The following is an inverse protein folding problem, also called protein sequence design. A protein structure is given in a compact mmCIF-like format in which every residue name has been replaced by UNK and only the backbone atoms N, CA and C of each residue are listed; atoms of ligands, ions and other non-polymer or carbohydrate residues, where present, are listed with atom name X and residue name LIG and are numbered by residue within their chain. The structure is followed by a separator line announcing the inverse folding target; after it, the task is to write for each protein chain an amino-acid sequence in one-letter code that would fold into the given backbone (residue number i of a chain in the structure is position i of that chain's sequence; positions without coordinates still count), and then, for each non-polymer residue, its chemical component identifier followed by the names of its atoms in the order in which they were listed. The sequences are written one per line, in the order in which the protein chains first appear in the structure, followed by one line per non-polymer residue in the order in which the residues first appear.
data_IF_686618856759
#
_entry.id   IF_686618856759
#
_cell.length_a   1.000
_cell.length_b   1.000
_cell.length_c   1.000
_cell.angle_alpha   90.00
_cell.angle_beta   90.00
_cell.angle_gamma   90.00
#
_symmetry.space_group_name_H-M   'P 1'
#
loop_
_entity.id
_entity.type
_entity.pdbx_description
1 polymer ?
#
# COMPACT_ATOMS: atom_id res chain seq x y z
N UNK A 1 -1.53 1.73 -12.73
CA UNK A 1 -3.18 2.44 -13.53
C UNK A 1 -3.96 1.24 -12.50
N UNK A 2 -5.16 2.75 -12.26
CA UNK A 2 -6.40 1.78 -11.28
C UNK A 2 -7.14 0.60 -12.48
N UNK A 3 -7.53 -0.27 -12.30
CA UNK A 3 -8.17 -1.15 -13.25
C UNK A 3 -9.23 -1.27 -13.11
N UNK A 4 -10.22 -0.26 -12.22
CA UNK A 4 -11.52 0.14 -11.97
C UNK A 4 -11.82 1.16 -12.89
N UNK A 5 -10.79 1.85 -13.63
CA UNK A 5 -10.79 2.58 -14.58
C UNK A 5 -11.40 1.87 -16.42
N UNK A 6 -11.13 0.39 -16.13
CA UNK A 6 -11.70 -0.43 -16.98
C UNK A 6 -12.99 -0.61 -17.49
N UNK A 7 -13.83 -0.38 -15.84
CA UNK A 7 -14.95 -1.05 -16.07
C UNK A 7 -15.96 0.35 -16.73
N UNK A 8 -17.23 -0.27 -17.44
CA UNK A 8 -17.87 0.14 -18.07
C UNK A 8 -19.82 -0.90 -17.64
N UNK A 9 -20.54 0.10 -18.16
CA UNK A 9 -22.09 -0.48 -17.64
C UNK A 9 -22.45 -0.89 -18.84
N UNK A 10 -23.28 -2.37 -18.86
CA UNK A 10 -23.79 -2.69 -20.24
C UNK A 10 -24.57 -1.77 -20.87
N UNK A 11 -25.39 -0.75 -20.65
CA UNK A 11 -25.77 0.39 -21.21
C UNK A 11 -25.45 1.26 -21.72
N UNK A 12 -24.17 1.07 -21.72
CA UNK A 12 -22.85 2.44 -22.12
C UNK A 12 -23.33 2.26 -23.93
N UNK A 13 -23.22 3.00 -24.70
CA UNK A 13 -23.31 3.29 -25.98
C UNK A 13 -21.89 2.35 -26.83
N UNK A 14 -21.90 2.44 -27.34
CA UNK A 14 -20.65 2.07 -28.74
C UNK A 14 -19.89 3.42 -28.61
N UNK A 15 -19.89 4.64 -28.45
CA UNK A 15 -19.44 5.86 -28.74
C UNK A 15 -18.80 5.78 -27.98
N UNK A 16 -19.22 6.23 -26.63
CA UNK A 16 -18.69 6.28 -25.30
C UNK A 16 -17.58 5.17 -24.85
N UNK A 17 -18.29 4.22 -25.61
CA UNK A 17 -16.80 3.03 -25.13
C UNK A 17 -15.94 2.92 -25.97
N UNK A 18 -15.81 3.82 -27.27
CA UNK A 18 -14.90 4.14 -28.28
C UNK A 18 -13.99 5.58 -27.50
N UNK A 19 -14.48 6.16 -26.83
CA UNK A 19 -14.15 7.39 -26.16
C UNK A 19 -13.51 6.02 -24.88
N UNK A 20 -13.93 5.64 -23.94
CA UNK A 20 -13.08 4.53 -23.15
C UNK A 20 -12.16 4.35 -23.15
N UNK A 21 -12.10 3.36 -24.08
CA UNK A 21 -11.03 2.79 -24.53
C UNK A 21 -9.84 3.29 -25.61
N UNK A 22 -9.34 4.50 -25.79
CA UNK A 22 -8.76 5.63 -26.08
C UNK A 22 -8.38 5.96 -25.06
N UNK A 23 -8.65 6.25 -23.55
CA UNK A 23 -8.69 6.79 -22.56
C UNK A 23 -7.79 5.75 -21.37
N UNK A 24 -8.03 4.09 -21.92
CA UNK A 24 -7.68 3.46 -21.79
C UNK A 24 -6.35 2.68 -22.58
N UNK A 25 -5.85 3.62 -23.55
CA UNK A 25 -4.91 3.21 -24.44
C UNK A 25 -4.85 2.11 -25.22
N UNK A 26 -6.37 1.76 -25.18
CA UNK A 26 -6.53 0.22 -26.89
C UNK A 26 -6.72 -0.76 -25.88
N UNK A 27 -6.38 -0.74 -24.23
CA UNK A 27 -6.96 -1.68 -23.33
C UNK A 27 -8.20 -2.25 -23.53
N UNK A 28 -8.33 -3.63 -22.82
CA UNK A 28 -9.99 -4.29 -22.94
C UNK A 28 -10.72 -3.82 -22.15
N UNK A 29 -11.81 -2.78 -22.04
CA UNK A 29 -12.90 -2.74 -20.92
C UNK A 29 -14.03 -4.07 -20.68
N UNK A 30 -14.27 -4.24 -19.73
CA UNK A 30 -14.68 -5.04 -19.03
C UNK A 30 -16.37 -4.28 -18.52
N UNK A 31 -17.39 -5.00 -19.04
CA UNK A 31 -18.57 -4.43 -19.00
C UNK A 31 -19.30 -5.57 -18.07
N UNK A 32 -19.83 -4.52 -16.39
CA UNK A 32 -20.68 -5.35 -15.59
C UNK A 32 -21.63 -4.87 -15.05
N UNK A 33 -22.22 -5.95 -13.87
CA UNK A 33 -23.64 -4.97 -13.66
C UNK A 33 -23.34 -4.13 -12.61
N UNK A 34 -24.57 -3.50 -11.79
CA UNK A 34 -24.20 -2.84 -10.39
C UNK A 34 -23.94 -3.34 -9.60
N UNK A 35 -24.06 -4.80 -9.31
CA UNK A 35 -22.78 -5.24 -8.56
C UNK A 35 -21.78 -5.54 -8.68
N UNK A 36 -20.67 -5.00 -10.09
CA UNK A 36 -19.54 -5.43 -10.62
C UNK A 36 -19.25 -6.94 -11.16
N UNK A 37 -20.39 -7.69 -11.41
CA UNK A 37 -20.37 -9.03 -11.45
C UNK A 37 -19.95 -8.72 -13.16
N UNK A 38 -19.12 -9.57 -13.75
CA UNK A 38 -18.71 -9.49 -15.03
C UNK A 38 -19.63 -10.36 -15.97
N UNK A 39 -20.08 -8.81 -16.59
CA UNK A 39 -20.74 -9.48 -17.77
C UNK A 39 -20.16 -9.89 -19.65
N UNK A 40 -19.74 -9.13 -19.58
CA UNK A 40 -18.59 -9.67 -21.10
C UNK A 40 -17.33 -8.39 -20.75
N UNK A 41 -16.33 -9.05 -21.92
CA UNK A 41 -15.26 -7.61 -22.65
C UNK A 41 -15.44 -7.02 -23.86
N UNK A 42 -15.11 -5.71 -24.20
CA UNK A 42 -14.96 -5.03 -25.12
C UNK A 42 -13.81 -4.71 -25.98
N UNK A 43 -13.16 -4.80 -26.64
CA UNK A 43 -11.97 -4.41 -27.32
C UNK A 43 -12.71 -3.65 -28.63
N UNK A 44 -11.28 -2.60 -29.32
CA UNK A 44 -11.61 -2.25 -30.61
C UNK A 44 -12.01 -3.18 -31.34
N UNK A 45 -11.54 -3.70 -31.57
CA UNK A 45 -11.61 -5.45 -32.57
C UNK A 45 -13.05 -5.51 -32.32
N UNK A 46 -13.66 -5.68 -31.30
CA UNK A 46 -15.23 -5.88 -31.07
C UNK A 46 -15.98 -4.90 -31.66
N UNK A 47 -15.97 -3.88 -31.17
CA UNK A 47 -16.48 -2.18 -31.78
C UNK A 47 -17.00 -2.49 -33.09
N UNK A 48 -15.29 -2.44 -33.88
CA UNK A 48 -14.72 -2.36 -35.39
C UNK A 48 -16.15 -3.65 -36.03
N UNK A 49 -15.97 -4.90 -35.59
CA UNK A 49 -16.93 -5.94 -36.03
C UNK A 49 -18.48 -5.64 -35.48
N UNK A 50 -18.91 -4.87 -34.47
CA UNK A 50 -20.32 -4.60 -34.76
C UNK A 50 -20.63 -3.27 -35.57
N UNK A 51 -19.57 -2.60 -35.97
CA UNK A 51 -20.15 -1.55 -37.02
C UNK A 51 -20.04 -1.87 -38.61
N UNK A 52 -18.73 -2.73 -38.67
CA UNK A 52 -19.34 -3.44 -39.91
C UNK A 52 -20.33 -4.70 -40.12
N UNK A 53 -20.85 -4.99 -38.64
CA UNK A 53 -21.92 -5.89 -39.33
C UNK A 53 -23.20 -4.80 -39.01
N UNK A 54 -23.26 -3.86 -38.88
CA UNK A 54 -24.66 -2.71 -39.09
C UNK A 54 -25.23 -1.71 -37.55
N UNK A 55 -24.41 -2.30 -36.85
CA UNK A 55 -24.32 -1.67 -35.67
C UNK A 55 -24.05 -0.02 -35.56
N UNK A 56 -24.88 0.56 -34.93
CA UNK A 56 -25.06 2.20 -34.89
C UNK A 56 -24.06 2.66 -33.67
N UNK A 57 -23.61 3.71 -33.65
CA UNK A 57 -22.80 4.38 -32.34
C UNK A 57 -23.77 4.62 -31.24
N UNK A 58 -24.99 4.74 -31.70
CA UNK A 58 -25.68 4.77 -30.44
C UNK A 58 -26.00 4.06 -29.35
N UNK A 59 -25.97 2.47 -30.32
CA UNK A 59 -26.59 1.70 -29.77
C UNK A 59 -25.89 0.80 -28.59
N UNK A 60 -26.24 0.05 -27.95
CA UNK A 60 -25.84 -0.53 -26.20
C UNK A 60 -24.77 -1.48 -26.29
N UNK A 61 -23.24 -1.28 -25.87
CA UNK A 61 -22.27 -1.93 -25.87
C UNK A 61 -22.00 -3.40 -25.78
N UNK A 62 -23.64 -3.66 -24.94
CA UNK A 62 -23.83 -4.94 -24.76
C UNK A 62 -24.09 -5.33 -25.79
N UNK A 63 -23.93 -5.34 -27.39
CA UNK A 63 -24.73 -5.81 -28.43
C UNK A 63 -23.57 -6.41 -29.32
N UNK A 64 -22.25 -5.71 -28.64
CA UNK A 64 -20.92 -5.91 -29.64
C UNK A 64 -19.97 -6.52 -28.86
N UNK A 65 -20.16 -6.78 -27.62
CA UNK A 65 -19.26 -6.97 -26.28
C UNK A 65 -19.03 -8.43 -26.57
N UNK A 66 -17.92 -9.24 -25.87
CA UNK A 66 -17.75 -10.92 -26.02
C UNK A 66 -17.99 -11.01 -24.94
N UNK A 67 -19.63 -12.08 -24.79
CA UNK A 67 -20.41 -11.86 -23.61
C UNK A 67 -19.76 -12.89 -22.51
N UNK A 68 -18.87 -14.28 -23.18
CA UNK A 68 -18.31 -15.12 -22.76
C UNK A 68 -16.44 -14.83 -22.68
N UNK A 69 -16.34 -13.93 -21.70
CA UNK A 69 -14.69 -13.59 -21.69
C UNK A 69 -14.01 -14.93 -21.03
N UNK A 70 -12.74 -14.97 -21.23
CA UNK A 70 -12.09 -15.42 -19.94
C UNK A 70 -11.43 -15.11 -19.31
N UNK A 71 -11.57 -15.63 -18.26
CA UNK A 71 -11.35 -14.62 -16.68
C UNK A 71 -10.24 -15.85 -16.05
N UNK A 72 -9.53 -15.13 -15.12
CA UNK A 72 -8.61 -16.34 -14.00
C UNK A 72 -9.08 -16.11 -12.85
N UNK A 73 -9.30 -16.53 -11.57
CA UNK A 73 -9.73 -16.62 -10.00
C UNK A 73 -8.45 -15.88 -10.06
N UNK A 74 -9.03 -14.87 -8.49
CA UNK A 74 -8.42 -13.97 -7.93
C UNK A 74 -7.37 -14.85 -7.16
N UNK A 75 -7.26 -16.31 -6.96
CA UNK A 75 -6.45 -16.98 -6.17
C UNK A 75 -5.77 -17.70 -7.10
N UNK A 76 -5.69 -17.63 -8.47
CA UNK A 76 -4.94 -18.59 -8.93
C UNK A 76 -3.65 -17.91 -8.94
N UNK A 77 -2.52 -18.65 -8.87
CA UNK A 77 -1.45 -18.42 -8.45
C UNK A 77 -0.72 -17.86 -10.31
N UNK A 78 0.44 -16.56 -10.06
CA UNK A 78 1.00 -15.78 -10.79
C UNK A 78 1.19 -16.63 -12.39
N UNK A 79 1.80 -17.89 -12.73
CA UNK A 79 2.62 -18.97 -13.34
C UNK A 79 1.12 -19.50 -14.01
N UNK A 80 0.33 -19.96 -12.95
CA UNK A 80 -1.14 -20.10 -13.86
C UNK A 80 -1.92 -19.25 -14.99
N UNK A 81 -1.86 -18.01 -14.25
CA UNK A 81 -2.99 -17.06 -14.82
C UNK A 81 -1.85 -16.68 -16.47
N UNK A 82 -0.46 -16.83 -16.18
CA UNK A 82 0.14 -16.63 -17.08
C UNK A 82 0.50 -16.91 -18.53
N UNK A 83 0.29 -18.81 -17.98
CA UNK A 83 0.25 -19.87 -18.58
C UNK A 83 -0.96 -19.71 -19.32
N UNK A 84 -2.22 -19.14 -18.93
CA UNK A 84 -3.78 -19.08 -19.42
C UNK A 84 -3.35 -18.35 -20.27
N UNK A 85 -2.89 -16.72 -19.91
CA UNK A 85 -2.76 -16.11 -21.15
C UNK A 85 -2.12 -16.49 -22.22
N UNK A 86 -1.11 -16.89 -22.27
CA UNK A 86 -0.27 -17.23 -23.47
C UNK A 86 -0.80 -18.58 -23.96
N UNK A 87 -2.07 -19.65 -23.51
CA UNK A 87 -2.57 -20.34 -23.92
C UNK A 87 -3.99 -20.13 -25.16
N UNK A 88 -4.47 -19.13 -24.46
CA UNK A 88 -5.37 -18.41 -24.66
C UNK A 88 -5.22 -17.52 -25.73
N UNK A 89 -3.91 -16.51 -25.88
CA UNK A 89 -3.05 -15.86 -26.38
C UNK A 89 -4.38 -13.91 -26.21
N UNK A 90 -4.11 -14.26 -25.34
CA UNK A 90 -4.85 -12.88 -24.74
C UNK A 90 -3.63 -12.16 -23.82
N UNK A 91 -3.86 -10.96 -24.41
CA UNK A 91 -2.90 -9.76 -23.69
C UNK A 91 -3.41 -9.28 -22.18
N UNK A 92 -4.68 -9.41 -22.09
CA UNK A 92 -4.95 -9.56 -20.85
C UNK A 92 -6.26 -10.06 -20.44
N UNK A 93 -6.50 -10.20 -19.18
CA UNK A 93 -7.37 -11.01 -18.39
C UNK A 93 -7.88 -10.41 -17.44
N UNK A 94 -9.76 -10.68 -16.99
CA UNK A 94 -10.21 -10.33 -15.76
C UNK A 94 -10.10 -11.51 -14.66
N UNK A 95 -9.68 -10.54 -13.46
CA UNK A 95 -10.01 -11.28 -12.41
C UNK A 95 -11.23 -11.24 -11.92
N UNK A 96 -11.83 -12.53 -10.98
CA UNK A 96 -13.08 -12.61 -10.65
C UNK A 96 -13.25 -13.41 -9.20
N UNK A 97 -14.19 -13.20 -8.34
CA UNK A 97 -13.83 -13.96 -7.05
C UNK A 97 -14.70 -15.40 -7.67
N UNK A 98 -14.84 -16.00 -6.21
CA UNK A 98 -15.80 -17.45 -6.18
C UNK A 98 -17.37 -16.65 -6.94
N UNK A 99 -17.69 -15.18 -6.73
CA UNK A 99 -19.28 -15.30 -7.37
C UNK A 99 -18.74 -14.98 -8.53
N UNK A 100 -17.99 -14.49 -9.30
CA UNK A 100 -17.97 -13.66 -10.64
C UNK A 100 -17.70 -12.30 -10.81
N UNK A 101 -17.65 -11.81 -9.76
CA UNK A 101 -17.41 -10.34 -9.27
C UNK A 101 -15.58 -9.65 -9.70
N UNK A 102 -15.68 -8.80 -10.67
CA UNK A 102 -14.59 -8.32 -10.77
C UNK A 102 -14.22 -7.80 -9.78
N UNK A 103 -12.56 -8.23 -9.33
CA UNK A 103 -11.39 -7.67 -8.34
C UNK A 103 -10.31 -7.34 -8.71
N UNK A 104 -10.36 -7.54 -10.31
CA UNK A 104 -8.58 -6.92 -10.95
C UNK A 104 -9.13 -7.17 -12.48
N UNK A 105 -7.71 -7.07 -12.80
CA UNK A 105 -7.29 -7.05 -14.25
C UNK A 105 -5.55 -7.20 -14.23
N UNK A 106 -5.39 -8.29 -15.36
CA UNK A 106 -4.20 -8.81 -14.88
C UNK A 106 -3.54 -8.48 -16.27
N UNK A 107 -2.29 -7.78 -17.20
CA UNK A 107 -1.72 -7.76 -18.55
C UNK A 107 -0.64 -8.90 -18.75
N UNK A 108 -0.13 -9.17 -19.56
CA UNK A 108 1.15 -10.14 -19.73
C UNK A 108 2.19 -9.73 -20.14
N UNK A 109 2.30 -8.41 -19.93
CA UNK A 109 3.03 -7.56 -19.76
C UNK A 109 3.64 -7.52 -18.38
N UNK A 110 2.43 -7.31 -17.20
CA UNK A 110 2.76 -7.08 -15.82
C UNK A 110 2.74 -8.44 -14.86
N UNK A 111 2.71 -9.68 -15.92
CA UNK A 111 2.98 -11.20 -15.25
C UNK A 111 3.91 -11.04 -16.29
N UNK A 112 4.70 -11.58 -16.82
CA UNK A 112 5.97 -11.25 -17.43
C UNK A 112 7.05 -10.87 -17.08
N UNK A 113 6.89 -9.32 -16.56
CA UNK A 113 7.84 -8.54 -16.15
C UNK A 113 8.87 -8.86 -14.74
N UNK A 114 7.74 -9.58 -14.19
CA UNK A 114 8.04 -10.17 -12.73
C UNK A 114 7.13 -8.90 -11.71
N UNK A 115 7.06 -8.84 -10.54
CA UNK A 115 6.97 -7.36 -9.69
C UNK A 115 8.12 -6.41 -10.44
N UNK A 116 7.82 -5.54 -10.68
CA UNK A 116 8.89 -4.50 -11.22
C UNK A 116 9.71 -4.24 -9.77
N UNK A 117 11.09 -5.12 -9.98
CA UNK A 117 12.14 -4.91 -9.34
C UNK A 117 12.63 -3.32 -8.99
N UNK A 118 12.33 -2.91 -7.68
CA UNK A 118 13.07 -1.50 -7.00
C UNK A 118 13.73 -1.53 -6.29
N UNK A 119 15.17 -0.69 -6.56
CA UNK A 119 16.64 -0.96 -6.45
C UNK A 119 15.94 0.44 -5.00
N UNK A 120 14.81 0.86 -4.93
CA UNK A 120 14.54 2.17 -3.72
C UNK A 120 14.97 0.84 -2.70
N UNK A 121 15.91 1.99 -1.46
CA UNK A 121 15.78 0.91 -0.06
C UNK A 121 14.79 1.23 0.89
N UNK A 122 14.24 0.11 1.20
CA UNK A 122 13.33 0.37 2.20
C UNK A 122 13.92 0.07 3.71
N UNK A 123 13.79 0.91 4.69
CA UNK A 123 13.98 1.00 6.07
C UNK A 123 13.33 0.64 7.06
N UNK A 124 13.18 -0.75 7.30
CA UNK A 124 12.32 -1.06 8.75
C UNK A 124 12.72 -0.86 9.70
N UNK A 125 12.29 -0.31 10.95
CA UNK A 125 12.30 0.43 11.97
C UNK A 125 12.02 -0.53 13.34
N UNK A 126 13.07 -1.38 13.55
CA UNK A 126 12.90 -2.81 14.40
C UNK A 126 13.61 -2.52 15.60
N UNK A 127 13.89 -1.10 16.36
CA UNK A 127 14.99 -0.67 17.32
C UNK A 127 13.54 -0.90 19.17
N UNK A 128 12.59 -0.77 18.89
CA UNK A 128 11.92 -0.42 19.57
C UNK A 128 12.13 -1.64 21.04
N UNK A 129 11.91 -1.12 22.11
CA UNK A 129 11.79 -2.07 23.19
C UNK A 129 10.15 -2.53 23.72
N UNK A 130 9.45 -2.05 22.98
CA UNK A 130 8.36 -3.03 22.79
C UNK A 130 7.18 -2.52 25.04
N UNK A 131 7.67 -1.98 25.65
CA UNK A 131 7.57 -2.44 26.69
C UNK A 131 6.20 -2.11 27.25
N UNK A 132 5.23 -1.23 26.48
CA UNK A 132 3.99 -1.69 26.77
C UNK A 132 2.93 -3.00 25.98
N UNK A 133 3.97 -3.62 25.72
CA UNK A 133 3.32 -5.27 25.43
C UNK A 133 3.81 -6.05 26.58
N UNK A 134 4.78 -5.72 27.73
CA UNK A 134 5.24 -6.47 28.42
C UNK A 134 3.77 -7.23 29.06
N UNK A 135 4.31 -8.79 29.44
CA UNK A 135 5.32 -9.61 29.25
C UNK A 135 5.59 -10.07 28.26
N UNK A 136 5.16 -10.04 26.88
CA UNK A 136 5.45 -10.40 25.69
C UNK A 136 6.75 -10.08 25.12
N UNK A 137 6.97 -9.10 25.25
CA UNK A 137 8.13 -8.55 24.77
C UNK A 137 9.59 -8.52 25.60
N UNK A 138 9.21 -9.26 27.36
CA UNK A 138 10.44 -9.61 27.60
C UNK A 138 11.53 -10.46 27.42
N UNK A 139 10.98 -11.63 26.69
CA UNK A 139 11.47 -13.31 25.84
C UNK A 139 11.97 -12.66 24.39
N UNK A 140 11.18 -11.76 24.14
CA UNK A 140 10.34 -11.73 22.38
C UNK A 140 11.15 -10.27 21.53
N UNK A 141 11.36 -10.19 21.04
CA UNK A 141 11.25 -8.62 20.89
C UNK A 141 10.21 -8.25 19.76
N UNK A 142 9.70 -7.27 19.70
CA UNK A 142 8.58 -6.81 19.30
C UNK A 142 8.34 -7.27 17.66
N UNK A 143 9.18 -6.98 16.65
CA UNK A 143 9.50 -7.26 15.65
C UNK A 143 9.55 -8.94 15.17
N UNK A 144 9.41 -9.95 16.21
CA UNK A 144 9.42 -11.36 16.03
C UNK A 144 8.14 -11.71 17.23
N UNK A 145 7.39 -10.86 17.77
CA UNK A 145 5.88 -11.44 17.96
C UNK A 145 5.49 -11.95 16.73
N UNK A 146 4.25 -13.44 17.56
CA UNK A 146 3.63 -13.57 15.99
C UNK A 146 2.12 -12.73 15.72
N UNK A 147 2.02 -12.65 14.49
CA UNK A 147 0.61 -12.53 13.95
C UNK A 147 0.29 -13.33 13.50
N UNK A 148 -0.98 -14.31 13.77
CA UNK A 148 -0.65 -15.62 13.06
C UNK A 148 0.15 -16.68 13.28
N UNK A 149 0.97 -17.19 12.19
CA UNK A 149 1.67 -18.48 12.45
C UNK A 149 3.29 -17.08 12.33
N UNK A 150 3.06 -16.31 11.56
CA UNK A 150 4.15 -15.65 11.13
C UNK A 150 4.68 -14.54 12.05
N UNK A 151 6.04 -13.85 11.98
CA UNK A 151 6.58 -12.96 12.58
C UNK A 151 6.07 -11.37 12.35
N UNK A 152 5.47 -10.09 12.98
CA UNK A 152 5.56 -9.08 12.39
C UNK A 152 5.76 -8.50 11.86
N UNK A 153 7.56 -8.84 11.72
CA UNK A 153 8.41 -7.92 10.77
C UNK A 153 8.33 -9.02 10.00
N UNK A 154 8.27 -10.10 9.44
CA UNK A 154 8.29 -10.90 8.48
C UNK A 154 6.90 -10.67 7.72
N UNK A 155 5.82 -10.39 7.87
CA UNK A 155 4.71 -9.93 7.31
C UNK A 155 4.74 -8.64 6.75
N UNK A 156 5.59 -7.89 7.75
CA UNK A 156 6.37 -6.18 6.59
C UNK A 156 7.11 -6.89 5.32
N UNK A 157 8.15 -7.14 5.91
CA UNK A 157 9.15 -7.62 5.13
C UNK A 157 8.58 -8.36 3.69
N UNK A 158 7.59 -9.37 3.44
CA UNK A 158 7.28 -9.93 2.48
C UNK A 158 6.30 -8.88 1.87
N UNK A 159 5.05 -8.29 2.38
CA UNK A 159 4.24 -7.39 1.75
C UNK A 159 5.33 -6.29 0.80
N UNK A 160 6.33 -5.77 1.20
CA UNK A 160 7.41 -5.29 0.45
C UNK A 160 7.69 -5.79 -0.71
N UNK A 161 8.17 -7.10 -0.34
CA UNK A 161 8.62 -8.15 -1.54
C UNK A 161 7.46 -8.01 -2.71
N UNK A 162 6.31 -8.18 -2.44
CA UNK A 162 5.00 -8.58 -3.08
C UNK A 162 5.22 -7.01 -4.08
N UNK A 163 5.29 -6.28 -3.29
CA UNK A 163 5.77 -4.66 -4.53
C UNK A 163 6.74 -4.71 -4.84
N UNK A 164 7.82 -5.75 -5.49
CA UNK A 164 8.89 -5.50 -5.42
C UNK A 164 10.11 -4.67 -5.28
N UNK A 165 10.15 -4.57 -4.28
CA UNK A 165 10.84 -4.08 -3.65
C UNK A 165 12.03 -5.62 -3.06
N UNK A 166 13.33 -5.00 -3.16
CA UNK A 166 14.29 -6.36 -2.68
C UNK A 166 15.73 -5.91 -1.85
N UNK A 167 15.83 -4.55 -1.25
CA UNK A 167 17.01 -4.53 -0.52
C UNK A 167 16.38 -3.46 0.71
N UNK A 168 16.90 -4.25 1.67
CA UNK A 168 16.26 -3.99 3.00
C UNK A 168 17.81 -2.99 4.02
N UNK A 169 17.23 -2.28 4.80
CA UNK A 169 18.22 -2.02 6.15
C UNK A 169 16.90 -2.32 7.43
N UNK A 170 17.83 -3.08 8.02
CA UNK A 170 16.36 -3.22 9.52
C UNK A 170 17.45 -2.78 10.91
N UNK A 171 16.77 -1.96 10.95
CA UNK A 171 17.21 -0.69 12.16
C UNK A 171 16.86 -1.58 13.62
N UNK A 172 18.15 -2.02 14.10
CA UNK A 172 17.80 -2.52 15.35
C UNK A 172 18.36 -2.34 16.38
N UNK A 173 17.83 -2.74 17.84
CA UNK A 173 18.46 -2.30 19.01
C UNK A 173 18.66 -3.28 19.93
N UNK A 174 17.18 -2.97 20.72
CA UNK A 174 16.91 -4.22 21.34
C UNK A 174 16.91 -5.85 21.10
N UNK A 175 17.64 -6.49 21.93
CA UNK A 175 17.72 -8.10 21.25
C UNK A 175 18.17 -8.23 20.06
N UNK A 176 18.76 -7.22 19.33
CA UNK A 176 19.17 -7.17 18.01
C UNK A 176 19.54 -8.58 17.24
N UNK A 177 20.51 -9.34 18.41
CA UNK A 177 20.57 -10.61 17.78
C UNK A 177 19.76 -12.12 17.33
N UNK A 178 18.45 -11.79 17.62
CA UNK A 178 17.86 -12.31 17.60
C UNK A 178 16.80 -11.85 16.54
N UNK A 179 17.05 -11.11 16.26
CA UNK A 179 16.43 -10.43 15.05
C UNK A 179 17.15 -10.68 14.07
N UNK A 180 18.59 -10.52 13.90
CA UNK A 180 19.62 -10.94 13.12
C UNK A 180 19.58 -12.19 12.40
N UNK A 181 19.43 -13.28 13.51
CA UNK A 181 19.56 -14.41 13.64
C UNK A 181 18.29 -14.98 12.79
N UNK A 182 17.01 -14.68 12.90
CA UNK A 182 15.77 -14.76 12.30
C UNK A 182 15.92 -14.09 10.81
N UNK A 183 16.23 -13.11 10.39
CA UNK A 183 16.28 -12.52 9.00
C UNK A 183 17.63 -12.71 8.15
N UNK A 184 18.92 -12.76 8.96
CA UNK A 184 20.21 -12.87 8.02
C UNK A 184 20.66 -12.27 7.07
N UNK A 185 20.40 -12.78 5.54
CA UNK A 185 21.02 -11.46 4.79
C UNK A 185 19.99 -11.58 3.58
N UNK A 186 18.66 -12.15 3.96
CA UNK A 186 17.31 -11.92 3.18
C UNK A 186 17.61 -13.02 2.42
N UNK A 187 18.38 -13.91 1.96
CA UNK A 187 18.49 -14.81 0.91
C UNK A 187 17.44 -15.68 0.83
N UNK A 188 16.59 -16.12 1.98
CA UNK A 188 15.92 -16.93 2.39
C UNK A 188 14.28 -16.18 1.17
N UNK A 189 14.47 -14.96 1.13
CA UNK A 189 13.57 -14.18 0.51
C UNK A 189 13.78 -13.62 -0.75
N UNK A 190 14.64 -14.10 -1.25
CA UNK A 190 15.21 -13.51 -2.44
C UNK A 190 15.56 -11.85 -2.11
N UNK A 191 16.24 -11.35 -1.41
CA UNK A 191 15.83 -9.90 -0.96
C UNK A 191 17.58 -10.03 -0.61
N UNK A 192 18.52 -8.60 -0.79
CA UNK A 192 19.21 -8.26 0.00
C UNK A 192 18.75 -7.72 1.51
N UNK A 193 18.80 -7.56 2.82
CA UNK A 193 18.85 -7.37 3.97
C UNK A 193 20.65 -7.09 4.73
N UNK A 194 20.13 -5.79 4.84
CA UNK A 194 21.07 -5.10 5.86
C UNK A 194 20.87 -4.70 7.06
N UNK A 195 21.71 -4.67 8.29
CA UNK A 195 21.49 -4.23 9.79
C UNK A 195 22.20 -2.54 9.81
N UNK A 196 21.18 -1.44 10.18
CA UNK A 196 21.68 -0.69 10.93
C UNK A 196 21.94 -0.54 12.49
N UNK A 197 22.47 -1.02 13.13
CA UNK A 197 22.97 -1.22 14.66
C UNK A 197 23.26 0.19 15.40
N UNK A 198 22.03 0.10 16.02
CA UNK A 198 21.90 1.44 17.22
C UNK A 198 22.51 0.58 18.31
N UNK A 199 24.23 1.51 18.85
CA UNK A 199 24.20 1.02 20.57
C UNK A 199 23.27 1.82 21.14
N UNK A 200 22.88 3.05 20.89
CA UNK A 200 21.82 3.44 21.62
C UNK A 200 20.50 4.27 21.02
N UNK A 201 19.38 4.23 21.37
CA UNK A 201 18.41 4.59 21.13
C UNK A 201 18.65 6.09 20.34
N UNK A 202 18.36 5.70 18.78
CA UNK A 202 18.59 7.22 17.73
C UNK A 202 17.32 8.15 17.64
N UNK A 203 16.13 7.12 18.17
CA UNK A 203 14.65 7.64 17.31
C UNK A 203 14.43 7.32 16.37
N UNK A 204 13.19 7.76 15.85
CA UNK A 204 12.92 7.27 14.29
C UNK A 204 12.79 7.71 13.11
N UNK A 205 13.94 8.51 12.63
CA UNK A 205 14.75 8.93 11.83
C UNK A 205 16.46 8.86 12.11
N UNK A 206 16.75 9.19 13.79
CA UNK A 206 18.20 9.04 13.80
C UNK A 206 18.93 8.03 13.54
N UNK A 207 18.38 6.91 13.15
CA UNK A 207 19.15 5.22 12.53
C UNK A 207 19.54 5.80 11.04
N UNK A 208 18.72 6.57 10.58
CA UNK A 208 18.75 6.95 8.63
C UNK A 208 19.64 7.52 8.69
N UNK A 209 20.78 8.16 9.33
CA UNK A 209 22.07 8.81 9.79
C UNK A 209 22.95 7.99 9.23
N UNK A 210 23.01 6.51 9.86
CA UNK A 210 23.72 5.53 9.84
C UNK A 210 24.11 5.10 9.06
N UNK A 211 23.00 5.04 7.89
CA UNK A 211 23.22 4.24 6.56
C UNK A 211 24.62 4.87 5.50
N UNK A 212 25.18 4.03 5.55
CA UNK A 212 26.96 4.35 5.40
C UNK A 212 27.00 5.07 3.71
N UNK A 213 26.34 4.83 2.64
CA UNK A 213 26.05 5.55 1.80
C UNK A 213 24.67 6.28 1.26
N UNK A 214 24.77 7.42 1.03
CA UNK A 214 23.36 7.83 0.01
C UNK A 214 22.63 7.01 -0.46
N UNK A 215 21.31 6.26 -0.80
CA UNK A 215 21.07 5.71 -1.31
C UNK A 215 21.04 6.45 -3.08
N UNK A 216 20.58 5.96 -4.55
CA UNK A 216 20.55 7.11 -5.49
C UNK A 216 19.28 7.03 -5.90
N UNK A 217 18.61 6.62 -5.18
CA UNK A 217 16.64 6.84 -5.15
C UNK A 217 15.82 7.21 -3.61
N UNK A 218 14.96 7.49 -3.87
CA UNK A 218 14.19 7.78 -2.79
C UNK A 218 13.74 6.09 -1.73
N UNK A 219 14.07 6.78 -0.73
CA UNK A 219 14.63 5.53 0.64
C UNK A 219 12.41 5.44 1.26
N UNK A 220 12.15 4.52 1.35
CA UNK A 220 10.80 4.30 1.86
C UNK A 220 11.49 3.77 3.65
N UNK A 221 10.95 4.55 4.20
CA UNK A 221 10.60 4.35 6.01
C UNK A 221 9.63 3.64 6.52
N UNK A 222 9.74 2.53 7.18
CA UNK A 222 7.93 2.24 8.42
C UNK A 222 8.72 1.80 9.56
N UNK A 223 7.71 2.22 10.70
CA UNK A 223 8.09 1.50 11.78
C UNK A 223 7.81 -0.17 11.51
N UNK A 224 8.53 -0.99 12.41
CA UNK A 224 8.80 -2.25 12.25
C UNK A 224 7.38 -2.98 12.82
N UNK A 225 6.21 -2.62 13.13
CA UNK A 225 5.08 -2.72 14.18
C UNK A 225 3.92 -2.29 13.81
N UNK A 226 3.62 -2.27 12.48
CA UNK A 226 2.55 -2.19 11.39
C UNK A 226 1.97 -2.60 10.76
N UNK A 227 1.20 -3.23 11.38
CA UNK A 227 0.55 -3.82 9.85
C UNK A 227 -0.69 -3.74 8.93
N UNK A 228 -0.40 -3.57 7.23
CA UNK A 228 -0.99 -2.63 6.37
C UNK A 228 -1.28 -3.28 4.96
N UNK A 229 -2.08 -3.12 4.68
CA UNK A 229 -2.21 -3.18 3.51
C UNK A 229 -2.03 -2.23 1.79
N UNK A 230 -1.51 -1.38 2.45
CA UNK A 230 -0.96 -0.24 1.73
C UNK A 230 -0.35 -0.66 0.45
N UNK A 231 -0.71 -0.36 -0.47
CA UNK A 231 -0.08 -0.06 -1.68
C UNK A 231 1.14 0.82 -2.07
N UNK A 232 2.57 0.14 -1.77
CA UNK A 232 3.51 0.85 -1.50
C UNK A 232 4.58 1.46 -2.76
N UNK A 233 3.78 0.78 -3.90
CA UNK A 233 4.00 1.13 -5.25
C UNK A 233 3.39 2.44 -5.73
N UNK A 234 2.16 2.58 -5.26
CA UNK A 234 1.34 3.47 -5.45
C UNK A 234 2.06 5.01 -4.64
N UNK A 235 2.50 4.56 -3.08
CA UNK A 235 2.82 5.39 -2.30
C UNK A 235 4.27 6.14 -3.24
N UNK A 236 4.96 5.29 -3.62
CA UNK A 236 6.59 5.98 -4.37
C UNK A 236 6.28 6.21 -5.68
N UNK A 237 5.41 6.16 -6.17
CA UNK A 237 4.57 6.76 -7.30
C UNK A 237 4.21 8.51 -7.04
N UNK A 238 3.19 8.49 -5.66
CA UNK A 238 2.75 9.61 -5.68
C UNK A 238 3.54 10.29 -4.91
N UNK A 239 4.71 10.18 -4.48
CA UNK A 239 5.96 10.61 -3.80
C UNK A 239 6.42 11.41 -5.14
N UNK A 240 6.71 10.58 -6.07
CA UNK A 240 7.79 11.31 -7.52
C UNK A 240 6.60 12.43 -8.32
N UNK A 241 5.73 12.08 -8.26
CA UNK A 241 4.77 12.37 -8.86
C UNK A 241 4.34 14.38 -8.34
N UNK A 242 4.62 13.97 -7.44
CA UNK A 242 4.43 15.54 -6.38
C UNK A 242 6.05 15.93 -6.20
N UNK A 243 7.29 15.63 -6.65
CA UNK A 243 8.25 16.24 -6.92
C UNK A 243 8.75 16.13 -5.11
N UNK A 244 8.33 15.75 -4.66
CA UNK A 244 8.10 15.80 -2.99
C UNK A 244 9.96 15.73 -2.11
N UNK A 245 10.31 15.78 -1.53
CA UNK A 245 11.40 16.15 -0.75
C UNK A 245 11.37 15.08 0.06
N UNK A 246 9.60 15.51 1.13
CA UNK A 246 9.42 13.75 1.82
C UNK A 246 8.02 13.53 1.70
N UNK A 247 7.17 12.11 1.51
CA UNK A 247 5.91 11.64 1.60
C UNK A 247 5.83 11.20 3.24
N UNK A 248 4.46 11.83 4.07
CA UNK A 248 4.27 10.86 5.40
C UNK A 248 2.94 10.33 4.77
N UNK A 249 2.57 9.09 5.27
CA UNK A 249 1.33 8.55 5.07
C UNK A 249 0.86 8.71 6.20
N UNK A 250 -0.52 9.52 5.89
CA UNK A 250 -1.73 9.96 7.36
C UNK A 250 -2.87 8.89 7.31
N UNK A 251 -3.16 8.52 8.52
CA UNK A 251 -4.32 8.32 8.41
C UNK A 251 -5.46 8.96 8.92
N UNK A 252 -6.71 9.22 8.80
CA UNK A 252 -7.94 9.43 8.76
C UNK A 252 -8.23 8.92 10.67
N UNK A 253 -8.54 9.41 11.50
CA UNK A 253 -8.53 8.57 13.22
C UNK A 253 -9.57 10.14 13.32
N UNK A 254 -10.74 9.39 14.18
CA UNK A 254 -12.17 9.74 14.08
C UNK A 254 -12.09 10.01 16.21
N UNK A 255 -12.17 11.17 16.40
CA UNK A 255 -12.63 10.77 18.05
C UNK A 255 -13.63 11.56 18.37
N UNK A 256 -14.92 10.25 18.99
CA UNK A 256 -16.24 11.22 19.58
C UNK A 256 -15.81 11.39 20.75
N UNK A 257 -16.34 12.41 20.99
CA UNK A 257 -16.70 13.23 22.60
C UNK A 257 -17.58 12.20 22.88
N UNK A 258 -17.53 11.45 24.11
CA UNK A 258 -19.34 11.13 24.67
C UNK A 258 -20.37 11.50 25.53
N UNK A 259 -20.01 13.33 25.13
CA UNK A 259 -20.61 13.92 26.04
C UNK A 259 -20.94 15.34 25.53
N UNK A 260 -21.92 15.88 25.38
CA UNK A 260 -22.54 17.38 24.63
C UNK A 260 -21.15 18.46 25.33
N UNK A 261 -20.71 19.35 24.23
CA UNK A 261 -19.62 19.80 23.86
C UNK A 261 -20.27 21.22 24.12
N UNK A 262 -19.84 22.19 25.07
CA UNK A 262 -20.63 23.29 25.12
C UNK A 262 -19.30 24.27 24.46
N UNK A 263 -20.04 25.28 23.05
CA UNK A 263 -18.94 26.17 22.97
C UNK A 263 -19.50 27.14 23.43
N UNK A 264 -18.55 28.10 24.24
CA UNK A 264 -18.77 29.31 25.01
C UNK A 264 -17.73 30.22 24.58
N UNK A 265 -18.29 31.55 24.83
CA UNK A 265 -17.28 33.09 24.42
C UNK A 265 -17.58 33.56 25.65
N UNK A 266 -16.57 33.80 26.57
CA UNK A 266 -16.48 33.61 27.52
C UNK A 266 -17.28 33.58 28.62
N UNK A 267 -18.35 33.46 29.41
CA UNK A 267 -19.89 32.78 30.11
C UNK A 267 -21.22 32.65 29.23
N UNK A 268 -20.72 33.14 28.74
CA UNK A 268 -22.03 33.03 27.54
C UNK A 268 -22.13 31.67 26.44
N UNK A 269 -22.67 30.98 26.75
CA UNK A 269 -23.24 29.66 26.18
C UNK A 269 -23.66 30.11 24.71
N UNK A 270 -22.82 29.69 23.85
CA UNK A 270 -23.69 29.77 22.48
C UNK A 270 -23.77 28.59 21.50
N UNK A 271 -23.17 27.45 21.49
CA UNK A 271 -24.09 26.10 21.30
C UNK A 271 -23.41 25.11 22.30
N UNK A 272 -24.48 24.02 21.75
CA UNK A 272 -24.27 22.79 22.60
C UNK A 272 -24.24 21.38 21.73
N UNK A 273 -23.06 20.98 20.96
CA UNK A 273 -23.09 19.51 19.94
C UNK A 273 -23.43 18.72 20.86
N UNK A 274 -24.05 17.82 20.65
CA UNK A 274 -23.97 16.66 21.25
C UNK A 274 -23.17 15.34 20.70
N UNK A 275 -22.43 15.15 21.24
CA UNK A 275 -21.41 13.27 21.21
C UNK A 275 -20.89 13.88 19.70
N UNK A 276 -20.18 15.48 19.42
CA UNK A 276 -19.61 15.58 18.41
C UNK A 276 -18.02 14.84 17.86
N UNK A 277 -18.14 14.12 17.05
CA UNK A 277 -17.10 13.39 15.90
C UNK A 277 -16.15 14.36 15.48
N UNK A 278 -14.78 14.65 15.84
CA UNK A 278 -13.90 15.40 15.27
C UNK A 278 -12.77 14.23 14.33
N UNK A 279 -12.52 14.85 13.15
CA UNK A 279 -11.62 14.08 12.28
C UNK A 279 -10.43 14.36 12.24
N UNK A 280 -9.34 14.35 11.96
CA UNK A 280 -8.03 14.56 11.82
C UNK A 280 -7.47 13.66 11.25
N UNK A 281 -5.89 13.83 10.40
CA UNK A 281 -4.78 13.02 9.83
C UNK A 281 -4.02 12.93 11.15
N UNK A 282 -3.72 11.36 11.46
CA UNK A 282 -2.39 11.09 12.56
C UNK A 282 -1.67 10.48 11.15
N UNK A 283 -0.12 10.81 12.13
CA UNK A 283 0.76 9.82 11.47
C UNK A 283 0.38 8.32 11.30
N UNK A 284 0.73 7.86 10.01
CA UNK A 284 0.64 6.56 10.15
C UNK A 284 2.37 5.21 9.95
N UNK A 285 3.37 6.48 10.64
CA UNK A 285 4.46 5.71 10.50
C UNK A 285 5.20 5.04 8.93
N UNK A 286 4.77 5.54 8.19
CA UNK A 286 5.32 5.19 6.61
C UNK A 286 5.70 6.60 5.91
N UNK A 287 6.72 6.43 5.48
CA UNK A 287 7.37 7.29 4.86
C UNK A 287 8.09 7.48 3.43
N UNK A 288 8.07 8.52 2.80
CA UNK A 288 8.82 8.26 1.64
C UNK A 288 10.10 9.55 1.73
N UNK A 289 11.11 9.28 2.15
CA UNK A 289 12.29 10.62 1.99
C UNK A 289 13.11 10.34 0.42
N UNK A 290 13.42 11.99 0.30
CA UNK A 290 14.63 12.13 -1.07
C UNK A 290 16.12 11.59 -0.14
N UNK A 291 17.47 11.56 -0.98
CA UNK A 291 18.51 10.80 -0.36
C UNK A 291 19.12 11.99 -0.05
N UNK A 292 18.47 13.61 -0.47
CA UNK A 292 19.34 14.85 0.11
C UNK A 292 18.73 15.34 1.65
N UNK A 293 17.28 14.47 1.75
CA UNK A 293 16.73 14.69 3.35
C UNK A 293 17.95 13.87 4.19
N UNK A 294 18.24 12.94 3.94
CA UNK A 294 19.40 12.07 4.46
C UNK A 294 20.61 12.42 4.90
N UNK A 295 21.04 13.67 4.12
CA UNK A 295 22.08 14.93 4.61
C UNK A 295 21.83 15.70 5.78
N UNK A 296 20.42 16.11 6.58
CA UNK A 296 20.01 16.99 6.88
C UNK A 296 20.17 16.56 7.96
N UNK A 297 20.24 14.89 7.83
CA UNK A 297 19.97 14.20 9.60
C UNK A 297 21.42 14.13 10.76
N UNK A 298 21.59 14.88 11.46
CA UNK A 298 22.39 15.14 12.55
C UNK A 298 22.79 13.50 12.93
N UNK A 299 24.11 13.21 12.95
CA UNK A 299 24.90 12.27 12.96
C UNK A 299 24.97 11.81 14.16
N UNK A 300 24.37 10.05 14.61
CA UNK A 300 24.64 9.42 16.14
C UNK A 300 24.13 10.60 16.92
N UNK A 301 23.12 10.68 16.82
CA UNK A 301 22.29 11.64 18.05
C UNK A 301 20.91 11.00 17.37
N UNK A 302 19.85 11.32 18.75
CA UNK A 302 18.40 11.21 18.81
C UNK A 302 17.71 11.87 17.68
N UNK A 303 17.17 11.65 17.15
CA UNK A 303 16.08 12.48 15.84
C UNK A 303 15.28 11.51 15.93
N UNK A 304 13.74 12.22 16.15
CA UNK A 304 12.19 11.76 15.41
C UNK A 304 11.83 11.95 14.11
N UNK A 305 11.56 11.46 13.34
CA UNK A 305 11.04 11.36 12.12
C UNK A 305 9.92 12.57 12.33
N UNK A 306 9.22 12.67 13.33
CA UNK A 306 7.88 14.19 13.42
C UNK A 306 8.84 15.68 13.73
N UNK A 307 10.35 15.53 14.67
CA UNK A 307 11.48 16.33 14.31
C UNK A 307 11.99 16.90 12.64
N UNK A 308 12.37 16.03 11.91
CA UNK A 308 12.93 15.79 10.72
C UNK A 308 11.85 16.45 10.07
N UNK A 309 10.42 16.05 9.83
CA UNK A 309 9.44 16.78 9.21
C UNK A 309 9.15 17.92 9.56
N UNK A 310 9.24 18.85 10.36
CA UNK A 310 9.01 20.15 11.03
C UNK A 310 10.00 21.20 10.47
N UNK A 311 11.53 19.97 10.61
CA UNK A 311 12.70 20.75 10.01
C UNK A 311 12.55 21.08 8.63
N UNK A 312 12.26 20.32 7.83
CA UNK A 312 11.91 20.13 6.38
C UNK A 312 11.40 21.46 6.35
N UNK A 313 9.80 21.25 6.77
CA UNK A 313 8.94 22.11 6.75
C UNK A 313 9.47 23.72 6.60
N UNK A 314 10.29 24.10 7.80
CA UNK A 314 10.98 24.74 8.22
C UNK A 314 12.01 25.86 7.06
N UNK A 315 12.66 24.58 6.82
CA UNK A 315 13.47 25.13 5.51
C UNK A 315 12.50 25.18 4.29
N UNK A 316 11.26 25.27 4.50
CA UNK A 316 10.81 25.41 2.87
C UNK A 316 10.88 24.41 1.94
N UNK A 317 11.15 23.15 2.06
CA UNK A 317 10.87 21.50 1.77
C UNK A 317 9.49 21.36 1.51
N UNK A 318 9.12 20.61 0.57
CA UNK A 318 8.27 20.18 0.01
C UNK A 318 7.86 19.04 0.79
N UNK A 319 6.91 18.89 1.60
CA UNK A 319 6.70 17.74 2.47
C UNK A 319 5.07 17.61 1.84
N UNK A 320 4.68 16.22 1.69
CA UNK A 320 3.50 16.16 0.90
C UNK A 320 2.67 14.98 2.40
N UNK A 321 1.32 14.86 1.83
CA UNK A 321 0.69 13.71 2.69
C UNK A 321 0.33 12.75 1.56
N UNK A 322 0.14 11.46 1.98
CA UNK A 322 -0.10 10.70 1.45
C UNK A 322 -1.56 9.93 2.16
N UNK A 323 -2.85 9.96 2.00
CA UNK A 323 -3.76 9.66 2.60
C UNK A 323 -4.41 7.95 2.63
N UNK A 324 -3.97 7.27 3.62
CA UNK A 324 -3.73 5.98 3.85
C UNK A 324 -5.18 5.85 3.76
N UNK A 325 -6.05 4.92 2.53
CA UNK A 325 -7.54 4.35 3.12
C UNK A 325 -7.72 2.39 3.65
N UNK A 326 -6.75 2.11 3.02
CA UNK A 326 -6.30 0.74 3.24
C UNK A 326 -6.32 -0.03 5.03
N UNK A 327 -5.91 -0.60 4.78
CA UNK A 327 -5.74 -1.41 6.20
C UNK A 327 -4.55 -0.68 6.86
N UNK A 328 -4.46 -0.62 8.17
CA UNK A 328 -3.12 0.11 9.11
C UNK A 328 -3.72 -0.44 10.46
N UNK A 329 -2.82 -1.41 10.98
CA UNK A 329 -3.32 -1.02 12.91
C UNK A 329 -1.73 -1.08 12.81
N UNK A 330 -1.05 0.02 13.85
CA UNK A 330 -0.07 -0.17 15.34
C UNK A 330 -0.22 -1.30 16.10
N UNK A 331 0.83 -1.96 16.12
CA UNK A 331 0.32 -3.21 17.28
C UNK A 331 1.30 -2.40 18.72
N UNK A 332 0.89 -1.58 19.37
CA UNK A 332 1.58 -0.51 20.21
C UNK A 332 1.33 -1.35 21.43
N UNK A 333 -0.09 -1.90 21.91
CA UNK A 333 -0.74 -2.13 22.47
C UNK A 333 -1.05 -3.71 22.57
N UNK A 334 -1.83 -4.34 24.20
CA UNK A 334 -2.02 -5.70 24.20
C UNK A 334 -3.40 -5.52 23.23
N UNK A 335 -4.23 -4.77 23.28
CA UNK A 335 -5.49 -4.90 22.62
C UNK A 335 -5.45 -5.15 21.24
N UNK A 336 -4.32 -4.11 20.99
CA UNK A 336 -3.89 -3.95 18.95
C UNK A 336 -3.27 -5.19 18.48
N UNK A 337 -2.70 -6.00 19.17
CA UNK A 337 -2.18 -7.31 19.40
C UNK A 337 -3.47 -8.21 19.25
N UNK A 338 -3.74 -8.60 20.26
CA UNK A 338 -5.06 -9.46 19.80
C UNK A 338 -5.79 -9.01 18.81
N UNK A 339 -6.43 -8.16 18.36
CA UNK A 339 -7.26 -7.34 17.14
C UNK A 339 -6.44 -7.92 16.24
N UNK A 340 -4.93 -7.66 15.98
CA UNK A 340 -4.16 -8.22 14.74
C UNK A 340 -4.35 -9.48 14.54
N UNK A 341 -4.08 -10.31 15.71
CA UNK A 341 -3.93 -11.86 15.44
C UNK A 341 -5.50 -12.37 14.88
N UNK A 342 -6.64 -11.97 15.60
CA UNK A 342 -7.95 -11.91 14.86
C UNK A 342 -8.19 -11.67 13.55
N UNK A 343 -7.84 -10.50 12.87
CA UNK A 343 -8.19 -9.84 11.92
C UNK A 343 -7.12 -10.93 10.92
N UNK A 344 -6.04 -10.84 11.07
CA UNK A 344 -5.12 -11.80 10.33
C UNK A 344 -5.95 -13.67 9.50
N UNK A 345 -6.38 -13.88 11.18
CA UNK A 345 -7.33 -15.31 11.07
C UNK A 345 -8.34 -14.90 9.95
N UNK A 346 -9.16 -13.88 9.42
CA UNK A 346 -10.34 -13.36 9.01
C UNK A 346 -9.86 -12.74 7.41
N UNK A 347 -8.36 -12.89 7.17
CA UNK A 347 -8.01 -12.77 5.99
C UNK A 347 -7.90 -11.39 5.67
N UNK A 348 -7.95 -10.50 6.65
CA UNK A 348 -8.12 -9.06 6.37
C UNK A 348 -6.79 -8.39 6.30
N UNK A 349 -5.43 -9.05 5.70
CA UNK A 349 -4.29 -8.65 5.94
C UNK A 349 -4.12 -9.23 4.31
#
# INVERSE_FOLDING_TARGET
MKWMNCLISSDVTILDTVRRLDEVSGRTLLVVDPRRKLLGTVTDGDVRRGLLSGHRLEDSVAQVMNPTPKTANNEDSRENILTMMHTLKVRQIPLVDSEGIVVGVETIEELERGPSTRDNWVVLMAGGLGTRLHPLTQSTPKPLLRVGNKPVLEIILESYIKHGFHRFYLAVNYKRKMVMEHFGDGSRWGCEIRYIEEDQRMGTAGALGLIPEPPASPLMVMNGDLLTSVNFESLLEYHQENGADATIGVREYEFEVPFGVVNMDDHQVRGIDEKPVNKFFVNAGIYVLEPSVLALLPQGTYHDMTTLLTDLIAAERKVVAFPIREYWLDIGQPDDFVKANADFVNGLE
#
